data_IF_363859516046
#
_entry.id   IF_363859516046
#
_cell.length_a   1.000
_cell.length_b   1.000
_cell.length_c   1.000
_cell.angle_alpha   90.00
_cell.angle_beta   90.00
_cell.angle_gamma   90.00
#
_symmetry.space_group_name_H-M   'P 1'
#
loop_
_entity.id
_entity.type
_entity.pdbx_description
1 polymer ?
#
# COMPACT_ATOMS: atom_id res chain seq x y z
N UNK A 1 -20.05 -9.61 1.81
CA UNK A 1 -19.01 -9.19 2.56
C UNK A 1 -17.93 -8.46 2.15
N UNK A 2 -17.45 -7.03 2.11
CA UNK A 2 -16.56 -6.74 1.62
C UNK A 2 -15.42 -7.29 1.52
N UNK A 3 -14.08 -6.95 0.26
CA UNK A 3 -13.58 -7.70 0.33
C UNK A 3 -12.16 -6.74 1.18
N UNK A 4 -10.98 -7.84 1.00
CA UNK A 4 -10.03 -7.21 2.56
C UNK A 4 -8.97 -7.40 1.61
N UNK A 5 -8.26 -6.17 0.98
CA UNK A 5 -6.77 -6.04 0.11
C UNK A 5 -5.99 -5.21 0.94
N UNK A 6 -4.75 -6.12 1.14
CA UNK A 6 -3.22 -5.57 1.25
C UNK A 6 -2.82 -4.85 0.54
N UNK A 7 -2.43 -3.27 0.57
CA UNK A 7 -1.82 -2.96 -0.37
C UNK A 7 -0.19 -2.81 -0.01
N UNK A 8 0.95 -3.67 -0.32
CA UNK A 8 2.23 -4.26 0.17
C UNK A 8 3.16 -2.87 -0.47
N UNK A 9 3.42 -2.42 0.06
CA UNK A 9 4.42 -1.36 -0.67
C UNK A 9 6.24 -1.33 0.17
N UNK A 10 6.55 -2.02 -0.80
CA UNK A 10 8.22 -1.85 -0.67
C UNK A 10 9.23 -0.63 -0.74
N UNK A 11 10.47 -0.77 -0.70
CA UNK A 11 11.59 -0.25 -0.48
C UNK A 11 10.84 1.04 -1.25
N UNK A 12 11.55 1.96 -0.57
CA UNK A 12 12.03 3.49 -0.90
C UNK A 12 10.84 4.41 -1.41
N UNK A 13 9.28 3.23 -1.19
CA UNK A 13 8.10 4.19 -1.42
C UNK A 13 7.17 4.87 -0.62
N UNK A 14 8.08 4.53 1.16
CA UNK A 14 8.14 5.86 2.02
C UNK A 14 8.86 7.39 1.69
N UNK A 15 9.74 7.26 0.20
CA UNK A 15 10.18 8.62 0.35
C UNK A 15 9.46 9.57 -0.89
N UNK A 16 8.91 8.94 -1.36
CA UNK A 16 7.21 9.15 -2.06
C UNK A 16 7.26 11.12 -2.22
N UNK A 17 7.37 11.74 -2.29
CA UNK A 17 6.75 13.39 -2.71
C UNK A 17 7.94 14.47 -1.65
N UNK A 18 9.20 13.68 -1.46
CA UNK A 18 10.03 13.88 -0.19
C UNK A 18 11.75 14.52 -1.28
N UNK A 19 11.57 13.70 -2.33
CA UNK A 19 13.12 14.14 -3.00
C UNK A 19 12.46 14.60 -4.54
N UNK A 20 12.98 15.58 -4.32
CA UNK A 20 12.73 16.80 -5.90
C UNK A 20 12.13 16.25 -6.32
N UNK A 21 10.96 17.33 -5.50
CA UNK A 21 9.78 17.31 -6.18
C UNK A 21 9.06 17.28 -7.61
N UNK A 22 9.68 18.45 -7.98
CA UNK A 22 9.53 19.17 -8.96
C UNK A 22 9.50 18.82 -10.61
N UNK A 23 10.56 17.35 -9.94
CA UNK A 23 11.16 16.11 -10.95
C UNK A 23 10.39 15.24 -10.71
N UNK A 24 9.83 14.61 -9.91
CA UNK A 24 9.30 13.34 -9.54
C UNK A 24 7.52 13.54 -8.88
N UNK A 25 7.56 14.96 -8.50
CA UNK A 25 6.19 14.89 -8.06
C UNK A 25 6.33 15.11 -6.86
N UNK A 26 4.89 15.68 -6.00
CA UNK A 26 5.03 15.93 -5.06
C UNK A 26 3.83 15.05 -3.78
N UNK A 27 3.49 13.88 -4.82
CA UNK A 27 2.56 13.05 -3.88
C UNK A 27 3.67 12.25 -2.78
N UNK A 28 2.91 11.95 -2.23
CA UNK A 28 3.67 11.11 -0.89
C UNK A 28 3.03 9.59 -1.15
N UNK A 29 3.11 8.66 -0.20
CA UNK A 29 2.85 7.49 -0.30
C UNK A 29 1.36 7.44 0.59
N UNK A 30 1.43 8.42 1.56
CA UNK A 30 0.19 8.12 2.26
C UNK A 30 -1.36 9.08 1.41
N UNK A 31 -0.98 9.82 0.58
CA UNK A 31 -1.53 10.56 -0.60
C UNK A 31 -2.01 9.14 -1.46
N UNK A 32 -1.34 8.81 -2.05
CA UNK A 32 -1.52 7.41 -2.72
C UNK A 32 -2.54 6.48 -2.13
N UNK A 33 -2.08 6.18 -0.74
CA UNK A 33 -3.01 4.94 0.16
C UNK A 33 -4.41 6.13 0.13
N UNK A 34 -4.60 6.74 0.19
CA UNK A 34 -5.79 7.40 0.55
C UNK A 34 -6.75 7.13 -1.01
N UNK A 35 -5.98 7.61 -2.03
CA UNK A 35 -6.80 7.45 -3.09
C UNK A 35 -7.24 6.04 -3.32
N UNK A 36 -6.00 5.04 -2.89
CA UNK A 36 -6.53 3.22 -3.53
C UNK A 36 -7.45 3.38 -2.34
N UNK A 37 -7.84 3.62 -1.09
CA UNK A 37 -8.69 3.66 -0.18
C UNK A 37 -9.95 4.32 -0.64
N UNK A 38 -10.11 5.68 -1.46
CA UNK A 38 -11.11 5.69 -1.52
C UNK A 38 -11.86 5.16 -2.94
N UNK A 39 -10.67 4.50 -3.48
CA UNK A 39 -11.54 4.01 -4.93
C UNK A 39 -12.11 2.78 -4.46
N UNK A 40 -11.26 1.77 -3.43
CA UNK A 40 -11.76 0.49 -2.56
C UNK A 40 -13.18 0.97 -1.94
N UNK A 41 -13.40 1.91 -1.36
CA UNK A 41 -14.61 2.12 -0.59
C UNK A 41 -15.74 2.74 -1.95
N UNK A 42 -15.45 2.66 -2.57
CA UNK A 42 -16.76 2.59 -3.68
C UNK A 42 -16.77 1.78 -4.83
N UNK A 43 -16.37 0.64 -4.05
CA UNK A 43 -16.74 -0.84 -4.77
C UNK A 43 -16.56 -1.58 -3.36
N UNK A 44 -17.06 -1.35 -2.52
CA UNK A 44 -17.43 -2.00 -1.05
C UNK A 44 -15.86 -2.49 -0.71
N UNK A 45 -14.86 -2.49 -1.20
CA UNK A 45 -13.48 -2.74 -0.44
C UNK A 45 -13.27 -2.19 0.74
N UNK A 46 -12.29 -2.68 1.33
CA UNK A 46 -11.57 -2.45 2.51
C UNK A 46 -9.96 -2.40 1.97
N UNK A 47 -9.15 -1.81 2.30
CA UNK A 47 -7.82 -1.57 1.87
C UNK A 47 -7.22 -1.27 3.47
N UNK A 48 -6.05 -1.97 3.86
CA UNK A 48 -5.00 -1.60 4.61
C UNK A 48 -3.70 -1.73 3.90
N UNK A 49 -2.70 -0.57 4.33
CA UNK A 49 -1.05 -0.83 3.75
C UNK A 49 -0.45 -0.51 4.53
N UNK A 50 0.77 -1.58 4.12
CA UNK A 50 2.01 -1.95 5.03
C UNK A 50 2.86 -1.44 4.09
N UNK A 51 4.43 -0.55 4.55
CA UNK A 51 5.37 -0.39 3.77
C UNK A 51 6.88 -0.68 4.82
N UNK A 52 7.54 -1.14 3.79
CA UNK A 52 8.91 -1.71 4.52
C UNK A 52 9.95 -1.72 3.55
N UNK A 53 11.34 -1.14 4.33
CA UNK A 53 12.44 -1.19 2.95
C UNK A 53 12.95 -2.37 3.68
N UNK A 54 12.54 -3.54 4.42
CA UNK A 54 12.90 -4.92 4.63
C UNK A 54 12.45 -5.96 3.88
N UNK A 55 13.08 -6.76 3.52
CA UNK A 55 12.16 -7.53 2.55
C UNK A 55 11.78 -9.24 3.48
N UNK A 56 12.87 -9.39 4.49
CA UNK A 56 11.65 -10.09 5.76
C UNK A 56 10.88 -9.66 6.10
N UNK A 57 10.45 -7.98 6.53
CA UNK A 57 8.99 -7.65 6.86
C UNK A 57 8.12 -7.87 5.76
N UNK A 58 8.67 -7.57 4.48
CA UNK A 58 7.55 -7.70 3.16
C UNK A 58 7.00 -8.83 2.92
N UNK A 59 8.12 -10.07 3.29
CA UNK A 59 7.84 -11.49 3.28
C UNK A 59 6.40 -12.02 4.36
N UNK A 60 7.34 -11.40 5.77
CA UNK A 60 6.30 -11.83 6.87
C UNK A 60 4.58 -11.32 6.66
N UNK A 61 4.66 -9.94 5.85
CA UNK A 61 3.37 -9.16 5.29
C UNK A 61 2.59 -10.07 4.63
N UNK A 62 3.09 -10.93 3.61
CA UNK A 62 2.24 -11.47 2.56
C UNK A 62 2.14 -12.63 3.25
N UNK A 63 3.06 -13.98 4.00
CA UNK A 63 2.55 -14.39 5.13
C UNK A 63 1.07 -14.88 5.37
N UNK A 64 1.52 -13.60 6.34
CA UNK A 64 -0.13 -12.77 7.02
C UNK A 64 -1.43 -12.70 6.37
N UNK A 65 -1.14 -11.85 5.39
CA UNK A 65 -2.27 -11.65 4.50
C UNK A 65 -3.01 -12.70 3.83
N UNK A 66 -2.45 -13.81 3.77
CA UNK A 66 -2.87 -15.59 3.37
C UNK A 66 -3.89 -15.91 4.46
N UNK A 67 -4.04 -15.30 5.63
CA UNK A 67 -5.31 -15.41 6.64
C UNK A 67 -5.81 -14.45 6.66
N UNK A 68 -5.54 -13.41 6.21
CA UNK A 68 -6.12 -11.89 6.60
C UNK A 68 -7.17 -11.24 5.42
N UNK A 69 -6.22 -11.30 4.43
CA UNK A 69 -6.76 -10.68 3.46
C UNK A 69 -7.77 -11.63 1.87
N UNK A 70 -8.06 -11.22 1.24
CA UNK A 70 -8.53 -11.49 0.15
C UNK A 70 -7.66 -11.34 -1.24
N UNK A 71 -6.78 -10.57 -0.90
CA UNK A 71 -5.83 -10.67 -2.07
C UNK A 71 -4.77 -9.45 -1.68
N UNK A 72 -3.67 -9.62 -2.53
CA UNK A 72 -2.39 -8.46 -2.31
C UNK A 72 -2.29 -7.74 -3.47
N UNK A 73 -1.76 -6.35 -3.14
CA UNK A 73 -1.64 -5.71 -4.54
C UNK A 73 0.05 -5.37 -3.58
N UNK A 74 0.68 -5.90 -4.76
CA UNK A 74 2.47 -5.74 -4.46
C UNK A 74 2.85 -4.61 -5.08
N UNK A 75 3.11 -3.53 -4.42
CA UNK A 75 3.66 -2.15 -5.24
C UNK A 75 5.57 -1.86 -4.82
#
# INVERSE_FOLDING_TARGET
>A
MPAKILVLNGPNLNMLGTREPEIYGALTLADINKKVEEAASAHDGMIYSIQSNHEGALIDALQEAANQADGVIFN
#
